data_IF_197319303730
#
_entry.id   IF_197319303730
#
_cell.length_a   1.000
_cell.length_b   1.000
_cell.length_c   1.000
_cell.angle_alpha   90.00
_cell.angle_beta   90.00
_cell.angle_gamma   90.00
#
_symmetry.space_group_name_H-M   'P 1'
#
loop_
_entity.id
_entity.type
_entity.pdbx_description
1 polymer ?
#
# COMPACT_ATOMS: atom_id res chain seq x y z
N UNK A 1 9.02 10.79 11.72
CA UNK A 1 8.51 10.07 12.65
C UNK A 1 7.02 10.09 12.82
N UNK A 2 6.38 11.35 12.90
CA UNK A 2 5.01 11.80 13.65
C UNK A 2 4.05 10.58 11.81
N UNK A 3 4.46 10.93 10.84
CA UNK A 3 4.15 10.33 9.59
C UNK A 3 4.08 9.18 10.20
N UNK A 4 4.75 8.36 10.30
CA UNK A 4 5.24 7.10 10.87
C UNK A 4 4.04 6.39 11.74
N UNK A 5 4.07 6.72 12.91
CA UNK A 5 3.00 6.82 14.11
C UNK A 5 1.86 6.86 13.89
N UNK A 6 1.43 8.01 13.04
CA UNK A 6 0.00 8.31 12.90
C UNK A 6 -0.31 7.38 11.68
N UNK A 7 0.26 7.15 10.69
CA UNK A 7 0.13 5.99 9.70
C UNK A 7 -0.39 4.85 10.65
N UNK A 8 0.39 4.05 11.36
CA UNK A 8 0.41 2.80 11.97
C UNK A 8 -0.57 2.70 12.89
N UNK A 9 -1.28 3.34 13.95
CA UNK A 9 -1.90 4.38 14.16
C UNK A 9 -3.48 3.55 14.03
N UNK A 10 -3.40 4.95 12.56
CA UNK A 10 -5.01 4.91 12.10
C UNK A 10 -5.10 3.49 11.04
N UNK A 11 -3.82 2.76 10.54
CA UNK A 11 -4.34 1.39 9.80
C UNK A 11 -4.61 0.74 10.51
N UNK A 12 -3.97 0.38 11.75
CA UNK A 12 -4.76 -0.89 12.88
C UNK A 12 -5.83 -0.63 13.03
N UNK A 13 -6.03 0.67 13.35
CA UNK A 13 -7.76 0.75 13.76
C UNK A 13 -8.80 0.36 12.45
N UNK A 14 -8.66 1.26 11.49
CA UNK A 14 -9.26 1.18 10.55
C UNK A 14 -9.47 -0.32 9.81
N UNK A 15 -8.16 -0.89 9.79
CA UNK A 15 -8.00 -1.90 8.74
C UNK A 15 -7.89 -2.01 7.23
N UNK A 16 -8.21 -1.02 6.57
CA UNK A 16 -8.15 0.69 5.61
C UNK A 16 -6.57 0.75 5.11
N UNK A 17 -5.24 0.15 4.99
CA UNK A 17 -4.54 0.40 4.63
C UNK A 17 -4.36 1.26 3.74
N UNK A 18 -4.89 0.89 2.00
CA UNK A 18 -4.59 1.40 0.97
C UNK A 18 -5.53 2.89 1.36
N UNK A 19 -6.83 3.51 1.67
CA UNK A 19 -7.03 4.85 2.09
C UNK A 19 -5.68 5.66 2.53
N UNK A 20 -5.40 4.92 3.85
CA UNK A 20 -3.91 5.62 4.34
C UNK A 20 -2.73 5.99 2.97
N UNK A 21 -2.48 4.86 2.69
CA UNK A 21 -1.46 4.99 1.81
C UNK A 21 -1.96 6.17 0.66
N UNK A 22 -2.68 5.75 0.54
CA UNK A 22 -3.17 7.31 -0.72
C UNK A 22 -3.06 8.54 0.12
N UNK A 23 -3.85 8.86 0.82
CA UNK A 23 -3.56 10.42 1.60
C UNK A 23 -2.22 10.43 2.53
N UNK A 24 -1.97 9.72 2.59
CA UNK A 24 0.37 10.11 2.67
C UNK A 24 0.93 9.92 1.78
N UNK A 25 0.45 9.63 0.68
CA UNK A 25 1.34 9.96 -0.29
C UNK A 25 0.45 11.44 -0.84
N UNK A 26 -0.53 12.16 -0.51
CA UNK A 26 -0.58 13.50 -0.99
C UNK A 26 0.20 14.74 -0.73
N UNK A 27 0.86 14.35 0.58
CA UNK A 27 1.39 15.54 0.88
C UNK A 27 2.97 15.51 -0.04
N UNK A 28 3.42 14.74 -0.47
CA UNK A 28 4.69 13.85 -0.85
C UNK A 28 4.14 14.58 -2.56
N UNK A 29 3.29 14.49 -3.51
CA UNK A 29 2.87 15.06 -4.40
C UNK A 29 2.85 16.48 -3.90
N UNK A 30 2.14 17.40 -3.20
CA UNK A 30 2.38 18.66 -3.21
C UNK A 30 3.76 19.20 -2.90
N UNK A 31 4.21 18.60 -2.04
CA UNK A 31 5.34 19.07 -1.96
C UNK A 31 6.95 19.06 -2.91
N UNK A 32 6.61 18.05 -3.49
CA UNK A 32 7.19 18.09 -5.24
C UNK A 32 6.65 18.76 -5.84
N UNK A 33 5.52 19.16 -6.33
CA UNK A 33 4.69 20.70 -6.95
C UNK A 33 5.79 21.59 -6.30
N UNK A 34 5.60 21.75 -4.94
CA UNK A 34 6.13 22.86 -4.49
C UNK A 34 7.95 23.13 -4.56
N UNK A 35 8.49 22.30 -4.72
CA UNK A 35 9.79 21.86 -5.39
C UNK A 35 10.22 22.50 -7.05
N UNK A 36 8.77 21.91 -7.83
CA UNK A 36 9.17 22.39 -8.94
C UNK A 36 8.76 24.00 -9.33
N UNK A 37 8.10 24.45 -8.80
CA UNK A 37 7.24 25.52 -8.80
C UNK A 37 7.77 26.66 -8.60
N UNK A 38 7.97 26.71 -7.21
CA UNK A 38 8.56 27.82 -6.43
C UNK A 38 9.96 27.95 -6.64
N UNK A 39 10.48 29.59 -7.05
CA UNK A 39 11.79 29.79 -7.08
C UNK A 39 12.60 29.48 -5.74
N UNK A 40 13.75 29.31 -5.95
CA UNK A 40 14.86 29.08 -4.73
C UNK A 40 15.32 30.57 -4.17
N UNK A 41 14.37 31.35 -3.50
CA UNK A 41 14.92 32.67 -2.72
C UNK A 41 15.05 32.75 -1.72
N UNK A 42 15.52 33.64 -0.78
CA UNK A 42 15.93 33.95 0.62
C UNK A 42 13.97 33.87 1.08
N UNK A 43 12.95 34.53 0.86
CA UNK A 43 12.26 34.93 0.90
C UNK A 43 11.55 33.36 1.23
N UNK A 44 11.32 32.14 -0.25
CA UNK A 44 10.86 30.77 -0.27
C UNK A 44 11.63 29.90 0.54
N UNK A 45 12.96 30.36 1.54
CA UNK A 45 13.15 29.19 2.23
C UNK A 45 12.56 28.37 2.74
N UNK A 46 11.86 29.31 4.19
CA UNK A 46 10.99 28.50 5.01
C UNK A 46 9.52 27.47 4.46
N UNK A 47 9.29 27.98 3.12
CA UNK A 47 8.31 27.25 2.36
C UNK A 47 8.89 25.95 2.03
N UNK A 48 10.03 25.75 1.75
CA UNK A 48 10.32 24.77 0.79
C UNK A 48 11.15 23.67 1.68
N UNK A 49 11.59 24.54 3.25
CA UNK A 49 11.36 23.98 4.31
C UNK A 49 10.67 22.51 4.43
N UNK A 50 9.25 23.34 4.55
CA UNK A 50 7.97 23.03 4.92
C UNK A 50 7.31 21.79 3.84
N UNK A 51 7.58 22.12 2.84
CA UNK A 51 7.29 21.12 1.29
C UNK A 51 8.41 20.19 1.48
N UNK A 52 9.61 20.23 2.10
CA UNK A 52 10.39 19.12 2.75
C UNK A 52 10.14 18.18 3.10
N UNK A 53 9.51 18.67 4.57
CA UNK A 53 9.35 17.86 5.68
C UNK A 53 7.95 17.04 4.91
N UNK A 54 6.47 18.04 3.90
CA UNK A 54 6.14 17.02 3.91
C UNK A 54 6.59 15.71 2.82
N UNK A 55 7.23 15.85 2.43
CA UNK A 55 7.99 14.47 1.63
C UNK A 55 8.07 13.80 2.30
N UNK A 56 8.53 13.67 3.66
CA UNK A 56 8.99 12.93 4.39
C UNK A 56 7.54 11.28 4.24
N UNK A 57 6.43 11.78 4.34
CA UNK A 57 5.75 10.89 4.21
C UNK A 57 5.83 9.69 3.17
N UNK A 58 6.73 9.79 2.54
CA UNK A 58 6.79 8.53 1.91
C UNK A 58 7.71 7.62 2.53
N UNK A 59 7.67 7.18 3.69
CA UNK A 59 8.17 6.55 4.88
C UNK A 59 7.13 5.54 5.14
N UNK A 60 6.23 6.43 5.47
CA UNK A 60 4.57 5.54 6.32
C UNK A 60 4.21 4.93 5.23
N UNK A 61 4.22 5.10 3.88
CA UNK A 61 3.69 4.82 2.74
C UNK A 61 4.23 3.29 2.81
N UNK A 62 5.85 3.57 2.76
CA UNK A 62 6.34 2.57 2.16
C UNK A 62 6.23 1.35 3.34
N UNK A 63 6.30 1.54 5.16
CA UNK A 63 5.51 0.65 5.54
C UNK A 63 4.47 0.20 5.97
N UNK A 64 3.33 0.85 5.11
CA UNK A 64 2.04 0.49 5.12
C UNK A 64 1.83 -0.41 3.84
N UNK A 65 2.71 -0.20 2.23
CA UNK A 65 3.12 -1.14 1.84
C UNK A 65 3.20 -2.36 1.93
N UNK A 66 4.65 -2.62 2.95
CA UNK A 66 4.67 -3.78 3.08
C UNK A 66 3.71 -4.86 4.08
N UNK A 67 3.17 -4.03 5.18
CA UNK A 67 1.91 -4.36 6.05
C UNK A 67 0.68 -4.88 5.09
N UNK A 68 1.01 -3.91 3.71
CA UNK A 68 -0.28 -4.55 2.80
C UNK A 68 -0.06 -6.03 2.29
N UNK A 69 1.41 -6.17 1.95
CA UNK A 69 1.66 -7.29 0.59
C UNK A 69 1.76 -8.59 2.14
N UNK A 70 2.47 -8.50 3.23
CA UNK A 70 2.62 -9.57 3.79
C UNK A 70 0.87 -9.86 4.40
N UNK A 71 0.36 -8.61 4.40
CA UNK A 71 -1.36 -9.35 5.29
C UNK A 71 -2.14 -9.81 3.99
N UNK A 72 -1.18 -9.33 2.89
CA UNK A 72 -2.67 -9.97 2.12
C UNK A 72 -1.98 -11.21 1.10
N UNK A 73 -0.86 -12.07 1.65
CA UNK A 73 -0.47 -12.77 0.98
C UNK A 73 -0.28 -14.21 2.15
N UNK A 74 -1.11 -15.43 1.76
CA UNK A 74 -1.36 -16.08 2.42
C UNK A 74 -0.46 -17.39 1.80
N UNK A 75 -0.20 -18.89 2.84
CA UNK A 75 1.05 -19.10 2.38
C UNK A 75 2.12 -19.36 2.05
N UNK A 76 3.45 -19.85 3.45
CA UNK A 76 4.76 -19.29 3.88
C UNK A 76 5.32 -19.20 2.43
N UNK A 77 5.59 -20.24 1.44
CA UNK A 77 5.97 -19.56 0.35
C UNK A 77 5.85 -18.65 -0.60
N UNK A 78 4.99 -18.81 -0.22
CA UNK A 78 3.99 -17.04 -1.48
C UNK A 78 4.45 -15.92 -1.05
N UNK A 79 4.21 -15.57 0.37
CA UNK A 79 4.38 -15.15 1.72
C UNK A 79 5.97 -14.34 1.40
N UNK A 80 6.98 -15.29 0.80
CA UNK A 80 8.47 -15.36 1.01
C UNK A 80 9.19 -14.66 0.17
N UNK A 81 8.50 -15.28 -1.19
CA UNK A 81 8.72 -14.66 -2.99
C UNK A 81 8.45 -13.67 -2.82
N UNK A 82 7.00 -12.80 -2.60
CA UNK A 82 6.36 -11.79 -2.60
C UNK A 82 6.94 -10.85 -1.98
N UNK A 83 7.33 -10.81 -0.72
CA UNK A 83 8.23 -10.18 0.32
C UNK A 83 9.70 -10.05 -0.28
N UNK A 84 10.88 -10.69 -0.85
CA UNK A 84 11.77 -10.53 -1.59
C UNK A 84 11.91 -10.55 -2.72
N UNK A 85 10.90 -10.10 -3.79
CA UNK A 85 10.51 -9.69 -4.93
C UNK A 85 10.57 -8.21 -4.74
N UNK A 86 9.42 -7.75 -3.73
CA UNK A 86 9.19 -5.98 -2.88
C UNK A 86 10.10 -5.90 -2.56
N UNK A 87 11.48 -6.30 -2.01
CA UNK A 87 12.41 -5.91 -1.26
C UNK A 87 13.92 -5.97 -3.03
N UNK A 88 13.62 -6.20 -3.67
CA UNK A 88 14.73 -6.31 -5.07
C UNK A 88 13.85 -5.11 -5.78
N UNK A 89 12.59 -4.90 -5.67
CA UNK A 89 12.31 -4.16 -6.24
C UNK A 89 12.50 -2.49 -5.76
N UNK A 90 12.34 -2.54 -4.26
CA UNK A 90 12.56 -1.48 -3.62
C UNK A 90 13.86 -0.73 -3.90
N UNK A 91 15.06 -1.96 -3.49
CA UNK A 91 16.36 -1.54 -3.93
C UNK A 91 16.75 -1.41 -5.42
N UNK A 92 16.42 -1.96 -6.15
CA UNK A 92 16.63 -1.00 -7.69
C UNK A 92 15.67 0.28 -7.97
N UNK A 93 14.52 0.40 -7.13
CA UNK A 93 14.43 1.84 -7.38
C UNK A 93 15.54 3.09 -6.54
N UNK A 94 15.87 2.35 -5.85
CA UNK A 94 16.67 3.05 -4.89
C UNK A 94 18.11 3.18 -5.83
N UNK A 95 19.09 2.02 -6.11
CA UNK A 95 20.08 2.54 -7.20
C UNK A 95 19.43 3.48 -8.39
N UNK A 96 18.34 3.71 -9.15
CA UNK A 96 17.73 4.09 -10.02
C UNK A 96 17.47 5.63 -10.18
N UNK A 97 16.51 5.41 -8.76
CA UNK A 97 16.09 7.14 -8.32
C UNK A 97 17.21 7.97 -8.25
N UNK A 98 18.54 7.96 -7.28
CA UNK A 98 19.12 9.36 -7.68
C UNK A 98 19.80 9.59 -9.21
N UNK A 99 19.96 8.71 -9.88
CA UNK A 99 20.30 8.96 -11.63
C UNK A 99 19.60 9.80 -12.22
N UNK A 100 17.92 10.04 -12.00
CA UNK A 100 17.33 10.81 -12.53
C UNK A 100 17.60 12.32 -12.56
N UNK A 101 17.91 12.75 -11.52
CA UNK A 101 19.33 13.80 -11.12
C UNK A 101 20.32 14.39 -11.55
N UNK A 102 20.32 14.72 -13.04
CA UNK A 102 21.62 14.64 -13.74
C UNK A 102 21.94 16.21 -13.46
N UNK A 103 23.66 16.07 -13.16
CA UNK A 103 24.30 17.66 -13.16
C UNK A 103 23.56 18.59 -14.09
N UNK A 104 23.38 18.82 -15.67
CA UNK A 104 22.99 19.61 -16.71
C UNK A 104 21.57 20.40 -16.00
N UNK A 105 20.99 19.46 -15.22
CA UNK A 105 19.44 20.14 -14.49
C UNK A 105 19.56 21.38 -13.69
N UNK A 106 21.14 20.93 -12.87
CA UNK A 106 21.18 22.18 -11.78
C UNK A 106 21.08 23.79 -12.14
N UNK A 107 20.65 24.26 -10.71
CA UNK A 107 20.13 23.60 -9.50
C UNK A 107 19.12 23.28 -9.60
N UNK A 108 17.92 23.46 -9.94
CA UNK A 108 16.53 23.26 -9.77
C UNK A 108 16.16 21.69 -10.20
N UNK A 109 17.12 21.44 -10.82
CA UNK A 109 16.30 19.44 -11.67
C UNK A 109 14.64 19.53 -11.69
N UNK A 110 14.08 20.31 -12.37
CA UNK A 110 12.83 20.45 -12.83
C UNK A 110 12.58 19.08 -13.50
N UNK A 111 13.52 18.54 -14.51
CA UNK A 111 13.26 17.15 -15.14
C UNK A 111 13.34 16.29 -13.81
N UNK A 112 13.93 16.12 -13.08
CA UNK A 112 13.82 14.76 -11.59
C UNK A 112 12.30 14.60 -10.67
N UNK A 113 12.30 16.50 -10.94
CA UNK A 113 10.91 17.01 -10.49
C UNK A 113 9.66 16.24 -10.76
N UNK A 114 9.76 16.33 -12.19
CA UNK A 114 8.96 15.90 -13.17
C UNK A 114 8.87 14.32 -13.37
N UNK A 115 9.71 13.44 -13.09
CA UNK A 115 9.27 12.08 -12.70
C UNK A 115 8.96 11.74 -11.79
N UNK A 116 9.37 12.41 -10.54
CA UNK A 116 8.77 12.02 -9.46
C UNK A 116 6.95 12.31 -9.13
N UNK A 117 6.55 13.60 -10.05
CA UNK A 117 4.63 13.61 -9.82
C UNK A 117 4.46 12.32 -10.67
N UNK A 118 5.27 12.15 -12.00
CA UNK A 118 4.47 10.81 -12.44
C UNK A 118 4.54 9.68 -11.94
N UNK A 119 5.81 9.35 -11.27
CA UNK A 119 5.79 8.44 -10.20
C UNK A 119 4.70 7.90 -9.42
N UNK A 120 4.78 9.41 -8.98
CA UNK A 120 3.54 8.90 -7.56
C UNK A 120 1.82 9.37 -8.10
N UNK A 121 1.90 9.84 -9.50
CA UNK A 121 0.60 9.73 -10.08
C UNK A 121 0.70 8.49 -10.71
N UNK A 122 1.82 7.30 -11.30
CA UNK A 122 1.38 6.03 -11.30
C UNK A 122 1.44 5.00 -10.08
N UNK A 123 1.54 5.64 -8.57
CA UNK A 123 1.93 4.90 -7.75
C UNK A 123 0.21 4.87 -6.97
N UNK A 124 -0.66 6.41 -7.34
CA UNK A 124 -2.27 6.65 -6.97
C UNK A 124 -2.97 5.62 -7.47
N UNK A 125 -2.30 5.82 -9.23
CA UNK A 125 -3.26 4.72 -9.68
C UNK A 125 -3.35 3.22 -9.29
N UNK A 126 -2.51 3.05 -8.96
CA UNK A 126 -1.66 1.49 -8.66
C UNK A 126 -3.04 1.53 -6.92
N UNK A 127 -2.32 2.24 -6.23
CA UNK A 127 -2.95 1.90 -5.22
C UNK A 127 -4.90 1.88 -5.24
N UNK A 128 -5.21 2.67 -6.13
CA UNK A 128 -6.77 2.62 -5.88
C UNK A 128 -7.33 1.48 -7.22
N UNK A 129 -6.46 1.25 -8.05
CA UNK A 129 -6.38 -0.22 -8.80
C UNK A 129 -6.58 -1.74 -7.85
N UNK A 130 -5.35 -1.68 -6.93
CA UNK A 130 -5.22 -2.58 -6.28
C UNK A 130 -6.24 -2.54 -5.28
N UNK A 131 -6.85 -1.69 -4.94
CA UNK A 131 -7.87 -1.66 -3.36
C UNK A 131 -9.18 -2.02 -4.05
N UNK A 132 -9.48 -1.49 -5.50
CA UNK A 132 -10.77 -2.01 -6.12
C UNK A 132 -11.24 -3.95 -6.49
N UNK A 133 -9.79 -4.07 -6.78
CA UNK A 133 -8.95 -5.93 -6.82
C UNK A 133 -9.74 -6.67 -5.44
N UNK A 134 -9.06 -6.03 -4.33
CA UNK A 134 -9.17 -6.83 -3.36
C UNK A 134 -10.22 -6.20 -2.79
N UNK A 135 -10.93 -5.82 -2.95
CA UNK A 135 -12.83 -5.16 -2.57
C UNK A 135 -13.52 -6.28 -3.51
N UNK A 136 -13.20 -6.77 -4.44
CA UNK A 136 -13.41 -7.29 -5.71
C UNK A 136 -13.43 -8.69 -5.11
N UNK A 137 -12.61 -8.77 -4.67
CA UNK A 137 -11.84 -10.67 -4.21
C UNK A 137 -12.82 -11.05 -3.18
N UNK A 138 -12.54 -10.17 -1.88
CA UNK A 138 -13.53 -9.82 -0.64
C UNK A 138 -14.93 -10.34 -1.06
N UNK A 139 -15.51 -9.76 -1.59
CA UNK A 139 -17.12 -9.72 -2.54
C UNK A 139 -17.38 -10.86 -3.19
N UNK A 140 -16.16 -11.42 -4.06
CA UNK A 140 -16.78 -13.00 -4.44
C UNK A 140 -16.40 -14.16 -3.31
N UNK A 141 -15.42 -13.87 -2.75
CA UNK A 141 -15.09 -14.72 -1.72
C UNK A 141 -16.27 -15.15 -0.38
N UNK A 142 -16.81 -13.59 0.03
CA UNK A 142 -18.46 -13.60 0.72
C UNK A 142 -19.27 -14.35 -0.16
N UNK A 143 -19.74 -14.39 -1.49
CA UNK A 143 -20.73 -14.43 -2.15
C UNK A 143 -20.55 -16.39 -2.19
N UNK A 144 -19.15 -16.51 -2.52
CA UNK A 144 -19.13 -17.75 -2.82
C UNK A 144 -19.41 -18.78 -1.18
N UNK A 145 -18.89 -18.09 0.12
CA UNK A 145 -19.28 -19.01 1.32
C UNK A 145 -21.09 -19.50 1.38
N UNK A 146 -21.70 -17.99 1.28
CA UNK A 146 -23.25 -18.29 1.37
C UNK A 146 -24.00 -18.60 0.39
N UNK A 147 -23.46 -19.07 -0.85
CA UNK A 147 -23.66 -20.52 -1.52
C UNK A 147 -23.47 -21.89 -1.09
N UNK A 148 -22.19 -21.74 -0.04
CA UNK A 148 -21.97 -23.24 0.31
C UNK A 148 -22.69 -23.45 2.08
N UNK A 149 -23.17 -22.19 2.65
CA UNK A 149 -23.56 -22.46 3.65
C UNK A 149 -25.36 -22.83 3.47
N UNK A 150 -25.41 -22.54 2.17
CA UNK A 150 -27.08 -22.86 1.54
C UNK A 150 -27.24 -23.93 1.21
N UNK A 151 -26.02 -24.25 0.83
CA UNK A 151 -26.01 -25.98 0.14
C UNK A 151 -26.05 -26.68 1.34
N UNK A 152 -25.39 -26.56 2.79
CA UNK A 152 -25.06 -27.50 3.58
C UNK A 152 -26.10 -27.48 4.61
N UNK A 153 -26.98 -26.18 4.86
CA UNK A 153 -28.49 -26.10 5.14
C UNK A 153 -29.27 -27.24 4.89
N UNK A 154 -29.34 -27.93 4.25
CA UNK A 154 -30.10 -29.21 4.04
C UNK A 154 -29.85 -30.70 4.50
N UNK A 155 -28.86 -30.81 4.87
CA UNK A 155 -28.79 -31.83 5.36
C UNK A 155 -27.76 -32.19 7.41
N UNK A 156 -27.98 -31.01 7.77
CA UNK A 156 -27.55 -31.18 9.19
C UNK A 156 -28.48 -30.56 10.11
N UNK A 157 -29.26 -30.91 10.78
CA UNK A 157 -29.96 -30.34 11.98
C UNK A 157 -29.10 -31.36 13.40
N UNK A 158 -28.91 -30.48 13.98
CA UNK A 158 -28.01 -31.05 15.52
C UNK A 158 -26.84 -30.99 15.72
N UNK A 159 -26.03 -29.95 15.41
CA UNK A 159 -24.55 -29.48 16.16
C UNK A 159 -24.30 -27.64 15.94
N UNK A 160 -24.04 -27.24 16.62
CA UNK A 160 -23.95 -25.81 17.51
C UNK A 160 -22.63 -25.44 16.68
N UNK A 161 -23.43 -24.14 16.14
CA UNK A 161 -23.03 -23.14 15.05
C UNK A 161 -21.67 -22.52 15.44
N UNK A 162 -20.74 -23.22 15.94
CA UNK A 162 -19.42 -22.94 16.00
C UNK A 162 -19.19 -22.80 14.44
N UNK A 163 -18.59 -21.20 13.95
CA UNK A 163 -18.02 -20.92 12.96
C UNK A 163 -16.78 -21.84 13.08
N UNK A 164 -16.42 -22.81 12.51
CA UNK A 164 -15.06 -24.14 12.72
C UNK A 164 -14.24 -23.25 11.49
N UNK A 165 -13.54 -22.56 11.68
CA UNK A 165 -12.53 -21.98 11.22
C UNK A 165 -11.10 -23.00 10.95
N UNK A 166 -11.87 -24.81 10.05
CA UNK A 166 -11.33 -25.61 10.44
C UNK A 166 -9.92 -25.49 9.60
N UNK A 167 -9.51 -24.66 8.53
CA UNK A 167 -8.53 -24.04 7.49
C UNK A 167 -7.61 -23.12 8.39
N UNK A 168 -8.00 -22.59 9.20
CA UNK A 168 -7.20 -21.36 10.02
C UNK A 168 -5.42 -21.54 10.02
N UNK A 169 -5.40 -23.07 10.34
CA UNK A 169 -3.78 -23.51 10.81
C UNK A 169 -2.94 -24.23 9.63
N UNK A 170 -3.78 -24.32 8.18
CA UNK A 170 -3.36 -25.02 7.12
C UNK A 170 -2.58 -23.75 6.18
N UNK A 171 -1.22 -24.63 5.87
CA UNK A 171 -0.26 -23.56 5.12
C UNK A 171 -0.76 -23.34 3.63
N UNK A 172 -1.89 -22.84 3.66
CA UNK A 172 -2.94 -22.83 2.14
C UNK A 172 -3.02 -21.26 1.73
N UNK A 173 -2.55 -21.13 0.48
CA UNK A 173 -2.47 -20.21 -0.22
C UNK A 173 -3.86 -18.96 -0.01
N UNK A 174 -3.98 -17.53 -0.15
CA UNK A 174 -4.90 -16.79 0.02
C UNK A 174 -5.92 -17.41 -0.76
N UNK A 175 -5.83 -17.67 -1.77
CA UNK A 175 -6.64 -18.23 -3.28
C UNK A 175 -7.34 -19.33 -2.71
N UNK A 176 -6.47 -20.65 -1.85
CA UNK A 176 -7.27 -21.86 -1.83
C UNK A 176 -7.98 -22.05 -0.23
N UNK A 177 -7.69 -21.08 0.78
CA UNK A 177 -8.22 -21.07 1.79
C UNK A 177 -9.43 -19.69 2.33
N UNK A 178 -10.80 -20.59 2.01
CA UNK A 178 -11.96 -19.78 2.02
C UNK A 178 -12.25 -18.84 3.06
N UNK A 179 -11.30 -19.20 4.24
CA UNK A 179 -11.90 -18.38 4.93
C UNK A 179 -10.90 -16.44 5.62
N UNK A 180 -9.61 -17.00 4.50
CA UNK A 180 -8.92 -15.87 4.14
C UNK A 180 -9.37 -14.33 3.69
N UNK A 181 -9.40 -13.40 4.37
CA UNK A 181 -10.05 -12.14 3.81
C UNK A 181 -8.72 -11.01 3.54
N UNK A 182 -8.88 -10.63 2.79
CA UNK A 182 -7.88 -9.42 1.91
C UNK A 182 -7.99 -8.11 2.91
N UNK A 183 -7.40 -7.15 3.54
CA UNK A 183 -7.07 -6.34 3.65
C UNK A 183 -6.85 -5.38 3.04
N UNK A 184 -7.59 -4.16 3.13
CA UNK A 184 -7.10 -3.04 1.79
C UNK A 184 -7.54 -1.66 2.02
#
# INVERSE_FOLDING_TARGET
MLFLFTAAYFSTRTSQKCIFMFAYTLPNVIGTIVFLTVPTRHDTRIGLLIAFYLCQGFGAVAVLNLALVTGNTGGRTKQLVTVTGTFIAWAVGNAIGPQVFRSDDAPRYPKGFAVHIVMYGIQLITIVVLRLHLLRQNVLKRRAQGVREEGTSGQVEGEDKAVKHSHAFDDLTDKENPDFRYIY
#
